data_IF_620664513073
#
_entry.id   IF_620664513073
#
_cell.length_a   1.000
_cell.length_b   1.000
_cell.length_c   1.000
_cell.angle_alpha   90.00
_cell.angle_beta   90.00
_cell.angle_gamma   90.00
#
_symmetry.space_group_name_H-M   'P 1'
#
loop_
_entity.id
_entity.type
_entity.pdbx_description
1 polymer ?
#
# COMPACT_ATOMS: atom_id res chain seq x y z
N UNK A 1 -9.64 10.35 -25.28
CA UNK A 1 -10.94 11.38 -25.02
C UNK A 1 -10.86 11.18 -23.36
N UNK A 2 -10.61 11.71 -22.19
CA UNK A 2 -10.51 11.38 -20.91
C UNK A 2 -9.64 12.32 -20.40
N UNK A 3 -9.83 13.03 -20.61
CA UNK A 3 -8.59 14.30 -20.02
C UNK A 3 -9.34 15.82 -19.23
N UNK A 4 -11.05 15.67 -19.21
CA UNK A 4 -12.10 16.34 -18.41
C UNK A 4 -12.32 15.96 -17.35
N UNK A 5 -12.60 14.76 -16.67
CA UNK A 5 -12.99 14.26 -15.28
C UNK A 5 -12.08 13.79 -14.36
N UNK A 6 -10.32 14.30 -14.89
CA UNK A 6 -9.45 14.21 -13.67
C UNK A 6 -9.51 15.42 -12.63
N UNK A 7 -10.33 16.65 -13.17
CA UNK A 7 -10.11 18.07 -12.05
C UNK A 7 -11.61 17.83 -11.07
N UNK A 8 -12.61 17.36 -11.49
CA UNK A 8 -13.98 17.21 -10.95
C UNK A 8 -13.63 16.09 -9.31
N UNK A 9 -13.30 14.84 -9.82
CA UNK A 9 -13.27 14.00 -8.94
C UNK A 9 -11.91 14.43 -8.01
N UNK A 10 -11.16 15.26 -8.40
CA UNK A 10 -9.89 15.93 -7.28
C UNK A 10 -10.45 16.68 -6.06
N UNK A 11 -11.80 17.57 -6.94
CA UNK A 11 -12.06 18.41 -6.04
C UNK A 11 -12.91 18.08 -4.79
N UNK A 12 -13.75 17.08 -5.31
CA UNK A 12 -14.16 16.22 -4.51
C UNK A 12 -13.51 15.12 -3.44
N UNK A 13 -12.32 14.61 -3.39
CA UNK A 13 -11.82 14.30 -3.24
C UNK A 13 -10.77 15.20 -1.40
N UNK A 14 -10.34 16.64 -2.28
CA UNK A 14 -10.14 17.54 -1.46
C UNK A 14 -11.01 17.96 -0.50
N UNK A 15 -12.12 18.11 -0.70
CA UNK A 15 -13.20 18.35 0.53
C UNK A 15 -13.71 17.42 0.85
N UNK A 16 -13.54 15.94 0.97
CA UNK A 16 -13.84 15.19 1.51
C UNK A 16 -12.82 14.53 2.76
N UNK A 17 -11.15 15.20 2.54
CA UNK A 17 -9.91 15.01 3.54
C UNK A 17 -9.92 16.01 4.42
N UNK A 18 -10.34 17.39 3.79
CA UNK A 18 -9.85 18.47 5.26
C UNK A 18 -8.03 18.62 5.39
N UNK A 19 -7.44 17.78 4.13
CA UNK A 19 -6.21 18.29 3.57
C UNK A 19 -5.73 19.57 3.39
N UNK A 20 -4.97 19.91 4.13
CA UNK A 20 -4.33 21.40 4.13
C UNK A 20 -2.74 21.38 3.15
N UNK A 21 -2.42 19.94 2.85
CA UNK A 21 -0.68 19.95 2.58
C UNK A 21 -1.22 18.88 0.94
N UNK A 22 -0.87 20.05 0.07
CA UNK A 22 -1.40 19.27 -0.65
C UNK A 22 0.50 19.10 -1.62
N UNK A 23 1.45 19.64 -1.35
CA UNK A 23 2.62 19.81 -1.87
C UNK A 23 3.19 17.82 -1.87
N UNK A 24 2.55 17.10 -0.95
CA UNK A 24 3.34 15.63 -0.85
C UNK A 24 2.10 14.57 -1.65
N UNK A 25 1.23 14.63 -1.61
CA UNK A 25 0.36 13.78 -2.46
C UNK A 25 0.19 13.27 -3.72
N UNK A 26 0.58 14.65 -4.77
CA UNK A 26 1.09 14.69 -6.29
C UNK A 26 1.96 13.66 -6.13
N UNK A 27 2.89 14.13 -5.40
CA UNK A 27 4.16 13.04 -5.59
C UNK A 27 3.79 11.67 -5.13
N UNK A 28 3.68 11.24 -4.60
CA UNK A 28 2.65 9.87 -4.10
C UNK A 28 2.08 9.35 -5.09
N UNK A 29 1.12 9.85 -5.92
CA UNK A 29 0.13 9.51 -6.78
C UNK A 29 1.34 9.21 -8.28
N UNK A 30 1.72 10.13 -8.65
CA UNK A 30 3.07 9.32 -9.59
C UNK A 30 4.09 8.62 -9.46
N UNK A 31 4.42 8.33 -8.07
CA UNK A 31 5.22 6.98 -7.90
C UNK A 31 4.74 6.18 -7.58
N UNK A 32 3.38 5.79 -7.09
CA UNK A 32 2.70 4.82 -7.23
C UNK A 32 2.42 4.10 -8.31
N UNK A 33 2.00 5.13 -9.39
CA UNK A 33 1.60 4.84 -10.92
C UNK A 33 3.05 4.22 -11.94
N UNK A 34 4.57 4.99 -11.34
CA UNK A 34 5.68 4.14 -11.54
C UNK A 34 5.83 3.41 -11.22
N UNK A 35 6.02 3.25 -9.88
CA UNK A 35 5.55 1.87 -9.16
C UNK A 35 4.95 0.55 -9.79
N UNK A 36 3.81 0.74 -10.07
CA UNK A 36 2.79 0.12 -10.98
C UNK A 36 3.36 -0.31 -12.31
N UNK A 37 3.73 0.82 -13.19
CA UNK A 37 3.78 0.57 -14.67
C UNK A 37 5.31 0.28 -15.01
N UNK A 38 6.04 0.65 -14.28
CA UNK A 38 7.80 -0.11 -14.85
C UNK A 38 7.81 -1.48 -14.51
N UNK A 39 6.98 -2.13 -13.81
CA UNK A 39 7.09 -3.92 -13.12
C UNK A 39 5.90 -4.71 -13.13
N UNK A 40 4.76 -4.23 -14.13
CA UNK A 40 4.01 -5.15 -14.45
C UNK A 40 3.16 -5.31 -13.26
N UNK A 41 2.75 -4.01 -12.70
CA UNK A 41 2.02 -3.68 -11.22
C UNK A 41 1.16 -4.90 -11.44
N UNK A 42 0.48 -6.28 -10.50
CA UNK A 42 -0.62 -6.29 -10.28
C UNK A 42 -2.39 -5.48 -9.96
N UNK A 43 -1.88 -4.36 -10.43
CA UNK A 43 -2.81 -3.67 -9.42
C UNK A 43 -2.47 -1.97 -10.13
N UNK A 44 -3.47 -1.30 -10.30
CA UNK A 44 -3.68 0.24 -10.65
C UNK A 44 -4.02 0.45 -9.49
N UNK A 45 -3.82 2.09 -9.26
CA UNK A 45 -4.03 3.28 -7.87
C UNK A 45 -5.25 3.14 -8.09
N UNK A 46 -6.48 3.02 -8.72
CA UNK A 46 -7.79 3.13 -8.96
C UNK A 46 -8.27 1.57 -8.22
N UNK A 47 -7.45 0.13 -8.28
CA UNK A 47 -7.59 -0.56 -7.51
C UNK A 47 -6.77 -0.79 -6.45
N UNK A 48 -6.00 -0.24 -6.31
CA UNK A 48 -5.43 -0.45 -4.63
C UNK A 48 -6.07 0.77 -4.58
N UNK A 49 -6.89 1.86 -4.22
CA UNK A 49 -7.76 2.12 -3.44
C UNK A 49 -8.94 1.70 -3.08
N UNK A 50 -9.33 0.82 -4.18
CA UNK A 50 -10.46 -0.02 -3.95
C UNK A 50 -10.18 -1.16 -2.60
N UNK A 51 -9.16 -1.62 -2.49
CA UNK A 51 -8.76 -3.18 -1.80
C UNK A 51 -8.05 -2.48 -0.63
N UNK A 52 -7.59 -1.33 -0.43
CA UNK A 52 -7.12 -0.48 1.00
C UNK A 52 -8.31 -0.31 1.95
N UNK A 53 -9.47 -0.14 1.96
CA UNK A 53 -10.49 -0.01 2.98
C UNK A 53 -10.81 -1.80 2.88
N UNK A 54 -11.05 -2.51 2.58
CA UNK A 54 -11.32 -4.01 2.41
C UNK A 54 -10.26 -4.47 3.29
N UNK A 55 -9.42 -4.05 3.11
CA UNK A 55 -8.21 -4.57 4.22
C UNK A 55 -8.03 -3.78 5.35
N UNK A 56 -8.54 -2.74 5.68
CA UNK A 56 -9.20 -2.46 6.69
C UNK A 56 -7.75 -1.52 7.69
N UNK A 57 -6.70 -1.20 6.72
CA UNK A 57 -5.49 -0.62 6.63
C UNK A 57 -5.50 0.66 7.55
N UNK A 58 -6.62 1.18 7.59
CA UNK A 58 -7.07 2.26 8.29
C UNK A 58 -6.91 1.97 10.07
N UNK A 59 -6.79 0.74 10.59
CA UNK A 59 -6.61 0.53 11.67
C UNK A 59 -5.50 0.21 12.09
N UNK A 60 -4.34 -0.22 11.18
CA UNK A 60 -3.19 -0.27 11.65
C UNK A 60 -2.89 0.05 12.35
N UNK A 61 -2.09 -0.49 13.69
CA UNK A 61 -1.72 0.19 15.02
C UNK A 61 0.13 0.50 14.38
N UNK A 62 0.72 1.10 14.01
CA UNK A 62 2.07 1.09 13.58
C UNK A 62 2.98 1.68 14.71
N UNK A 63 3.94 0.85 14.79
CA UNK A 63 5.33 0.86 15.73
C UNK A 63 5.97 2.44 15.25
N UNK A 64 6.66 3.22 16.69
CA UNK A 64 6.67 4.13 16.69
C UNK A 64 6.16 5.38 16.18
N UNK A 65 6.65 6.55 15.83
CA UNK A 65 6.31 8.06 15.35
C UNK A 65 5.50 7.46 13.77
N UNK A 66 5.58 6.52 12.94
CA UNK A 66 5.62 6.73 11.64
C UNK A 66 4.02 5.94 11.60
N UNK A 67 3.63 6.88 10.59
CA UNK A 67 2.27 7.29 10.61
C UNK A 67 1.86 7.28 8.48
N UNK A 68 2.11 6.58 8.06
CA UNK A 68 1.85 6.34 6.54
C UNK A 68 0.26 6.40 6.11
N UNK A 69 -0.42 6.90 5.32
CA UNK A 69 -1.33 6.61 4.82
C UNK A 69 -1.81 5.15 4.54
N UNK A 70 -2.67 4.80 4.55
CA UNK A 70 -3.27 3.14 4.31
C UNK A 70 -2.65 2.80 2.52
N UNK A 71 -3.22 3.94 2.05
CA UNK A 71 -2.52 3.23 0.54
C UNK A 71 -0.98 3.40 0.42
N UNK A 72 -0.06 4.17 1.04
CA UNK A 72 1.19 3.85 1.22
C UNK A 72 1.47 2.96 1.90
N UNK A 73 0.92 2.05 2.86
CA UNK A 73 1.11 1.37 3.63
C UNK A 73 0.84 -0.04 3.01
N UNK A 74 -0.31 -0.34 1.94
CA UNK A 74 -0.49 -1.07 0.59
C UNK A 74 0.35 -1.33 -0.29
N UNK A 75 0.90 -0.01 -0.65
CA UNK A 75 1.68 0.04 -2.00
C UNK A 75 3.27 -0.45 -1.51
N UNK A 76 3.79 -0.11 -0.32
CA UNK A 76 4.85 -1.06 0.72
C UNK A 76 4.79 -2.49 0.57
N UNK A 77 3.81 -3.55 0.91
CA UNK A 77 3.44 -4.60 1.08
C UNK A 77 3.23 -4.77 -0.27
N UNK A 78 2.51 -4.28 -1.16
CA UNK A 78 2.36 -4.92 -2.58
C UNK A 78 3.96 -4.73 -3.12
N UNK A 79 4.43 -4.00 -3.27
CA UNK A 79 5.58 -3.93 -3.70
C UNK A 79 6.88 -4.48 -3.34
N UNK A 80 6.64 -5.22 -2.07
CA UNK A 80 7.54 -6.10 -1.09
C UNK A 80 7.79 -7.62 -1.29
N UNK A 81 5.91 -8.01 -1.88
CA UNK A 81 5.34 -9.30 -1.93
C UNK A 81 5.78 -9.52 -3.80
N UNK A 82 5.94 -8.56 -4.95
CA UNK A 82 5.93 -8.86 -5.66
C UNK A 82 7.34 -8.50 -5.92
N UNK A 83 8.02 -7.90 -5.16
CA UNK A 83 9.89 -7.98 -5.26
C UNK A 83 10.37 -7.78 -4.49
N UNK A 84 10.70 -9.56 -3.64
CA UNK A 84 11.49 -9.72 -2.44
C UNK A 84 13.62 -9.32 -2.44
N UNK A 85 13.69 -8.73 -1.62
CA UNK A 85 14.85 -8.50 -1.51
C UNK A 85 15.04 -6.77 -2.44
N UNK A 86 14.40 -6.12 -3.03
CA UNK A 86 14.63 -4.93 -3.81
C UNK A 86 14.41 -3.17 -3.13
N UNK A 87 14.61 -3.75 -2.00
CA UNK A 87 14.52 -2.45 -0.57
C UNK A 87 15.43 -0.83 -1.72
N UNK A 88 16.46 -0.88 -1.79
CA UNK A 88 16.98 0.23 -2.37
C UNK A 88 16.11 0.83 -3.41
N UNK A 89 15.52 -0.06 -4.61
CA UNK A 89 15.11 0.68 -5.78
C UNK A 89 13.69 0.77 -4.94
N UNK A 90 12.79 0.11 -4.03
CA UNK A 90 11.71 0.73 -3.24
C UNK A 90 11.74 1.99 -2.90
N UNK A 91 12.83 2.17 -1.68
CA UNK A 91 13.30 3.20 -0.66
C UNK A 91 13.68 4.58 -2.19
N UNK A 92 14.61 4.22 -3.34
CA UNK A 92 14.32 5.40 -4.30
C UNK A 92 13.11 5.90 -4.90
N UNK A 93 12.33 4.95 -4.72
CA UNK A 93 11.05 5.18 -5.62
C UNK A 93 10.30 6.27 -4.61
N UNK A 94 9.58 5.65 -3.24
CA UNK A 94 8.75 5.77 -2.47
C UNK A 94 9.48 7.65 -1.89
N UNK A 95 10.97 7.41 -1.94
CA UNK A 95 11.34 8.56 -1.59
C UNK A 95 11.78 8.66 0.60
N UNK A 96 11.53 7.36 0.74
CA UNK A 96 11.39 6.73 2.23
C UNK A 96 12.75 5.67 2.55
N UNK A 97 13.55 5.68 3.61
CA UNK A 97 14.42 4.82 3.83
C UNK A 97 13.97 3.63 4.42
N UNK A 98 14.90 2.55 3.88
CA UNK A 98 15.01 1.22 3.96
C UNK A 98 14.22 0.62 5.21
N UNK A 99 14.90 1.19 6.64
CA UNK A 99 14.15 1.26 7.83
C UNK A 99 13.20 1.32 8.17
N UNK A 100 12.55 2.76 7.34
CA UNK A 100 10.74 3.37 7.62
C UNK A 100 9.90 1.76 6.29
N UNK A 101 10.22 1.42 5.79
CA UNK A 101 9.80 0.83 4.49
C UNK A 101 9.55 -1.25 4.96
N UNK A 102 10.88 -1.01 5.63
CA UNK A 102 10.67 -2.42 6.43
C UNK A 102 9.96 -2.56 7.90
N UNK A 103 9.74 -1.14 8.59
CA UNK A 103 9.16 -1.42 9.75
C UNK A 103 7.33 -1.68 9.28
N UNK A 104 7.19 -0.50 8.17
CA UNK A 104 5.45 -0.45 8.01
C UNK A 104 5.26 -2.05 7.27
N UNK A 105 6.07 -2.43 6.72
CA UNK A 105 6.31 -3.82 6.15
C UNK A 105 5.72 -4.74 6.92
N UNK A 106 6.54 -4.65 8.05
CA UNK A 106 5.78 -5.71 8.87
C UNK A 106 5.10 -5.49 9.74
N UNK A 107 4.99 -4.70 10.22
CA UNK A 107 3.32 -4.12 11.15
C UNK A 107 2.49 -4.06 10.04
N UNK A 108 2.19 -4.15 8.82
CA UNK A 108 0.84 -4.26 7.85
C UNK A 108 0.89 -5.62 7.89
N UNK A 109 2.36 -6.69 7.22
CA UNK A 109 1.90 -7.77 7.41
C UNK A 109 1.72 -8.79 8.65
N UNK A 110 1.59 -8.30 9.67
CA UNK A 110 1.46 -8.55 11.16
C UNK A 110 0.11 -8.46 11.22
N UNK A 111 -0.20 -7.33 11.24
CA UNK A 111 -1.81 -6.97 11.25
C UNK A 111 -2.43 -8.33 10.15
N UNK A 112 -2.20 -8.03 9.11
CA UNK A 112 -2.98 -9.07 8.02
C UNK A 112 -3.08 -10.05 8.36
N UNK A 113 -1.92 -10.86 9.15
CA UNK A 113 -2.08 -11.97 9.54
C UNK A 113 -2.73 -12.74 10.72
N UNK A 114 -2.95 -11.57 11.48
CA UNK A 114 -3.53 -11.37 12.88
C UNK A 114 -5.13 -11.33 12.10
N UNK A 115 -5.48 -10.37 11.17
CA UNK A 115 -7.08 -10.19 11.52
C UNK A 115 -7.92 -11.44 9.83
N UNK A 116 -6.45 -11.65 9.30
CA UNK A 116 -6.75 -12.64 8.28
C UNK A 116 -6.48 -14.20 8.27
N UNK A 117 -5.47 -14.18 9.02
CA UNK A 117 -4.55 -15.49 9.03
C UNK A 117 -5.82 -17.36 8.72
N UNK A 118 -6.98 -16.78 9.85
CA UNK A 118 -7.62 -18.17 9.79
C UNK A 118 -8.75 -17.92 8.24
N UNK A 119 -8.91 -16.37 7.74
CA UNK A 119 -8.56 -16.80 6.68
C UNK A 119 -8.34 -17.41 5.31
N UNK A 120 -7.05 -17.08 5.58
CA UNK A 120 -6.13 -17.87 4.50
C UNK A 120 -5.69 -18.79 5.14
N UNK A 121 -5.99 -19.17 5.92
CA UNK A 121 -5.57 -21.15 6.03
C UNK A 121 -6.62 -22.05 5.68
N UNK A 122 -7.82 -21.66 5.09
CA UNK A 122 -8.76 -22.23 4.38
C UNK A 122 -8.69 -23.26 3.27
N UNK A 123 -7.87 -23.39 2.64
CA UNK A 123 -7.07 -24.34 2.38
C UNK A 123 -5.85 -25.27 2.16
N UNK A 124 -6.29 -26.69 3.39
CA UNK A 124 -5.41 -27.48 4.05
C UNK A 124 -4.77 -28.16 2.58
N UNK A 125 -5.12 -27.89 1.45
CA UNK A 125 -4.48 -28.93 0.16
C UNK A 125 -3.31 -27.69 -0.43
N UNK A 126 -3.46 -26.23 0.05
CA UNK A 126 -2.45 -25.30 -0.45
C UNK A 126 -1.73 -24.85 0.02
N UNK A 127 -1.61 -25.29 2.05
CA UNK A 127 -0.98 -25.21 2.63
C UNK A 127 -1.07 -26.40 3.14
N UNK A 128 -0.10 -27.49 2.91
CA UNK A 128 0.79 -28.48 3.53
C UNK A 128 1.02 -28.30 5.06
N UNK A 129 0.25 -29.41 6.49
CA UNK A 129 0.68 -28.72 7.58
C UNK A 129 2.04 -28.97 7.76
N UNK A 130 2.87 -27.69 8.04
CA UNK A 130 4.28 -27.87 8.56
C UNK A 130 4.13 -28.43 10.05
N UNK A 131 4.00 -29.66 10.00
CA UNK A 131 4.41 -31.03 11.15
C UNK A 131 5.50 -30.67 11.42
N UNK A 132 5.90 -29.68 12.42
CA UNK A 132 7.28 -29.70 13.01
C UNK A 132 7.08 -30.08 14.59
#
# INVERSE_FOLDING_TARGET
MNEELEPILREEWELANGIKDVGSLGQTGLIAQQLLSTHSGRFTIAEAERLVPLLCLETVSFRRRVRPSPLTAFLVVAACLAFPGRWETLSSVLGRSKTWLSTIFVDVTTFLAAEFGDLLRWHSQLTPELSY
#
